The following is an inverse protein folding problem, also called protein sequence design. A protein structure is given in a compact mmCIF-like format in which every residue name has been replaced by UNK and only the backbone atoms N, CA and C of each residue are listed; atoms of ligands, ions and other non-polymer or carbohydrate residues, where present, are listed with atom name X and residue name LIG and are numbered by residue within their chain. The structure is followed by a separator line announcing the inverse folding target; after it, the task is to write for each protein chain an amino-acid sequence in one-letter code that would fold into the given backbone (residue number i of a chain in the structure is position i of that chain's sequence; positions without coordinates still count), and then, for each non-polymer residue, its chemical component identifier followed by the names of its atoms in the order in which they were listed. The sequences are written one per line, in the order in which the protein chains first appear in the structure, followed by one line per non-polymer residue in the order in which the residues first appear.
data_IF_537031842745
#
_entry.id   IF_537031842745
#
_cell.length_a   1.000
_cell.length_b   1.000
_cell.length_c   1.000
_cell.angle_alpha   90.00
_cell.angle_beta   90.00
_cell.angle_gamma   90.00
#
_symmetry.space_group_name_H-M   'P 1'
#
loop_
_entity.id
_entity.type
_entity.pdbx_description
1 polymer ?
#
# COMPACT_ATOMS: atom_id res chain seq x y z
N UNK A 1 -29.42 0.50 -14.65
CA UNK A 1 -28.15 1.41 -13.58
C UNK A 1 -27.75 2.09 -14.58
N UNK A 2 -27.94 3.31 -14.15
CA UNK A 2 -27.10 4.47 -15.08
C UNK A 2 -26.28 5.75 -14.18
N UNK A 3 -25.10 5.53 -14.66
CA UNK A 3 -24.17 6.23 -13.86
C UNK A 3 -23.78 7.90 -14.80
N UNK A 4 -24.03 9.08 -13.51
CA UNK A 4 -23.44 10.21 -14.00
C UNK A 4 -22.69 11.22 -12.91
N UNK A 5 -21.20 11.39 -14.03
CA UNK A 5 -20.39 12.66 -13.50
C UNK A 5 -20.64 13.32 -12.73
N UNK A 6 -20.39 13.84 -11.49
CA UNK A 6 -20.96 15.43 -11.29
C UNK A 6 -19.63 16.23 -11.25
N UNK A 7 -20.16 17.65 -11.68
CA UNK A 7 -19.04 18.67 -11.88
C UNK A 7 -17.94 18.72 -10.54
N UNK A 8 -17.91 18.40 -9.87
CA UNK A 8 -17.45 18.33 -8.33
C UNK A 8 -16.12 17.36 -8.61
N UNK A 9 -14.68 18.25 -8.74
CA UNK A 9 -13.70 17.15 -8.83
C UNK A 9 -12.82 17.81 -8.57
N UNK A 10 -11.25 17.31 -8.62
CA UNK A 10 -10.28 17.90 -8.13
C UNK A 10 -9.08 18.22 -9.39
N UNK A 11 -8.81 19.09 -9.25
CA UNK A 11 -7.35 18.89 -10.39
C UNK A 11 -6.17 18.55 -9.57
N UNK A 12 -5.65 17.26 -10.06
CA UNK A 12 -4.12 16.91 -9.84
C UNK A 12 -3.46 17.52 -10.61
N UNK A 13 -2.04 18.20 -9.83
CA UNK A 13 -0.97 19.04 -9.92
C UNK A 13 -1.32 20.36 -11.07
N UNK A 14 -1.62 21.36 -10.40
CA UNK A 14 -2.03 22.59 -11.20
C UNK A 14 -0.82 23.53 -11.75
N UNK A 15 0.76 22.68 -11.72
CA UNK A 15 1.28 23.47 -12.97
C UNK A 15 1.82 22.52 -14.01
N UNK A 16 0.92 21.32 -13.94
CA UNK A 16 1.22 20.70 -14.87
C UNK A 16 0.43 20.99 -16.07
N UNK A 17 1.17 20.70 -17.31
CA UNK A 17 -0.05 21.18 -18.73
C UNK A 17 -1.04 19.91 -19.35
N UNK A 18 -1.04 18.84 -18.79
CA UNK A 18 -1.33 18.03 -18.10
C UNK A 18 -2.13 17.22 -17.55
N UNK A 19 -2.95 18.66 -16.99
CA UNK A 19 -3.97 18.88 -16.07
C UNK A 19 -5.79 17.53 -15.89
N UNK A 20 -5.13 16.39 -15.43
CA UNK A 20 -6.18 15.18 -15.70
C UNK A 20 -7.72 16.05 -14.31
N UNK A 21 -8.31 16.22 -14.64
CA UNK A 21 -9.87 16.21 -13.77
C UNK A 21 -10.44 14.98 -13.42
N UNK A 22 -10.39 14.60 -12.39
CA UNK A 22 -11.07 13.62 -11.66
C UNK A 22 -12.23 13.67 -10.80
N UNK A 23 -13.38 13.60 -11.57
CA UNK A 23 -14.60 13.62 -10.91
C UNK A 23 -14.56 12.51 -9.66
N UNK A 24 -14.86 13.63 -7.94
CA UNK A 24 -14.90 13.03 -6.84
C UNK A 24 -16.06 12.69 -6.66
N UNK A 25 -17.01 12.86 -7.23
CA UNK A 25 -18.56 12.60 -6.98
C UNK A 25 -19.28 11.81 -8.16
N UNK A 26 -20.04 10.77 -7.77
CA UNK A 26 -21.07 10.70 -9.17
C UNK A 26 -22.32 10.31 -8.45
N UNK A 27 -23.40 10.21 -9.64
CA UNK A 27 -24.60 10.26 -9.46
C UNK A 27 -24.42 8.54 -10.05
N UNK A 28 -25.01 7.94 -9.51
CA UNK A 28 -25.91 6.60 -9.71
C UNK A 28 -27.20 6.38 -9.35
N UNK A 29 -27.75 5.91 -10.39
CA UNK A 29 -29.35 5.83 -10.71
C UNK A 29 -30.07 4.52 -10.99
N UNK A 30 -31.07 3.97 -10.24
CA UNK A 30 -31.67 2.69 -9.92
C UNK A 30 -32.50 2.72 -10.62
N UNK A 31 -33.13 1.85 -11.65
CA UNK A 31 -34.99 2.32 -12.18
C UNK A 31 -34.99 0.76 -12.04
N UNK A 32 -36.06 0.04 -11.33
CA UNK A 32 -36.59 -1.01 -11.14
C UNK A 32 -37.93 -0.98 -12.62
N UNK A 33 -37.35 -2.28 -13.42
CA UNK A 33 -38.41 -2.54 -14.13
C UNK A 33 -39.61 -3.26 -13.74
N UNK A 34 -39.36 -4.53 -13.33
CA UNK A 34 -40.14 -5.31 -12.27
C UNK A 34 -40.32 -5.85 -11.14
N UNK A 35 -41.46 -5.57 -10.43
CA UNK A 35 -41.29 -5.63 -8.96
C UNK A 35 -40.73 -6.89 -8.55
N UNK A 36 -39.69 -7.06 -7.80
CA UNK A 36 -39.18 -8.38 -7.64
C UNK A 36 -39.68 -9.04 -6.13
N UNK A 37 -40.31 -9.82 -5.75
CA UNK A 37 -40.90 -10.07 -4.79
C UNK A 37 -40.00 -9.88 -3.49
N UNK A 38 -40.74 -8.87 -2.25
CA UNK A 38 -39.71 -8.55 -1.56
C UNK A 38 -38.42 -8.05 -1.53
N UNK A 39 -38.28 -7.18 -2.78
CA UNK A 39 -36.92 -6.23 -2.56
C UNK A 39 -37.53 -4.87 -3.00
N UNK A 40 -37.32 -3.98 -1.90
CA UNK A 40 -37.84 -2.54 -2.30
C UNK A 40 -36.73 -1.72 -3.28
N UNK A 41 -37.16 -0.70 -3.48
CA UNK A 41 -36.00 -0.11 -4.72
C UNK A 41 -34.55 0.56 -3.64
N UNK A 42 -35.28 0.96 -2.46
CA UNK A 42 -34.13 1.10 -1.59
C UNK A 42 -33.52 0.24 -0.97
N UNK A 43 -33.63 -1.28 -0.54
CA UNK A 43 -33.13 -2.15 -0.20
C UNK A 43 -32.30 -2.22 -1.47
N UNK A 44 -32.64 -2.32 -2.78
CA UNK A 44 -31.30 -2.72 -4.13
C UNK A 44 -30.37 -1.31 -3.62
N UNK A 45 -30.74 -0.40 -3.82
CA UNK A 45 -29.75 0.68 -3.47
C UNK A 45 -28.63 0.45 -2.74
N UNK A 46 -29.27 0.37 -1.11
CA UNK A 46 -28.60 -0.14 -0.11
C UNK A 46 -27.62 -1.50 -0.20
N UNK A 47 -27.88 -2.44 -0.77
CA UNK A 47 -26.91 -3.32 -1.48
C UNK A 47 -25.89 -3.30 -2.78
N UNK A 48 -26.77 -1.89 -3.46
CA UNK A 48 -25.33 -1.67 -4.65
C UNK A 48 -24.08 -1.09 -3.93
N UNK A 49 -25.06 -0.45 -3.11
CA UNK A 49 -23.64 0.78 -1.84
C UNK A 49 -23.00 0.19 -1.31
N UNK A 50 -23.04 -0.79 -0.39
CA UNK A 50 -22.57 -1.97 0.07
C UNK A 50 -21.72 -2.77 -1.08
N UNK A 51 -22.24 -3.25 -1.81
CA UNK A 51 -21.15 -4.23 -2.77
C UNK A 51 -20.33 -3.48 -3.27
N UNK A 52 -20.48 -2.12 -3.42
CA UNK A 52 -19.33 -1.08 -4.18
C UNK A 52 -18.35 -0.90 -3.42
N UNK A 53 -18.68 -1.07 -1.82
CA UNK A 53 -17.76 -0.29 -0.74
C UNK A 53 -17.14 -1.88 -0.64
N UNK A 54 -17.77 -2.82 -0.07
CA UNK A 54 -16.94 -4.09 0.08
C UNK A 54 -16.03 -4.41 -1.18
N UNK A 55 -16.34 -4.19 -2.44
CA UNK A 55 -15.97 -4.25 -3.46
C UNK A 55 -14.34 -3.72 -3.65
N UNK A 56 -14.68 -2.06 -3.21
CA UNK A 56 -13.74 -1.13 -3.03
C UNK A 56 -12.24 -1.40 -1.69
N UNK A 57 -13.27 -1.56 -0.70
CA UNK A 57 -12.11 -2.16 0.53
C UNK A 57 -11.41 -3.52 0.35
N UNK A 58 -11.95 -4.52 -0.54
CA UNK A 58 -11.14 -5.77 -1.23
C UNK A 58 -10.10 -4.99 -2.27
N UNK A 59 -10.20 -4.39 -3.37
CA UNK A 59 -9.41 -4.10 -4.46
C UNK A 59 -8.47 -3.27 -3.43
N UNK A 60 -8.89 -1.75 -2.84
CA UNK A 60 -7.96 -0.61 -2.78
C UNK A 60 -7.37 -1.16 -1.53
N UNK A 61 -7.81 -0.94 -0.83
CA UNK A 61 -8.11 -1.04 1.29
C UNK A 61 -7.42 -2.26 1.38
N UNK A 62 -7.39 -3.29 0.99
CA UNK A 62 -7.01 -5.43 1.37
C UNK A 62 -5.83 -4.47 2.11
N UNK A 63 -5.50 -5.62 3.23
CA UNK A 63 -4.47 -6.45 3.48
C UNK A 63 -2.96 -6.51 2.45
N UNK A 64 -2.08 -5.32 2.48
CA UNK A 64 -1.19 -6.27 1.48
C UNK A 64 -0.29 -7.67 1.67
N UNK A 65 -0.20 -8.35 1.00
CA UNK A 65 0.27 -9.96 1.39
C UNK A 65 1.19 -9.91 2.23
N UNK A 66 2.22 -8.71 2.75
CA UNK A 66 3.48 -8.22 3.46
C UNK A 66 2.82 -9.32 5.04
N UNK A 67 1.77 -9.08 5.46
CA UNK A 67 1.21 -9.14 6.55
C UNK A 67 0.64 -10.42 6.56
N UNK A 68 0.45 -11.25 5.59
CA UNK A 68 0.11 -12.82 5.43
C UNK A 68 1.34 -13.57 5.61
N UNK A 69 1.21 -14.45 6.92
CA UNK A 69 2.43 -14.76 6.81
C UNK A 69 2.25 -16.36 6.60
N UNK A 70 3.54 -16.67 4.85
CA UNK A 70 3.91 -17.71 4.72
C UNK A 70 5.53 -17.61 4.38
N UNK A 71 6.30 -18.84 4.42
CA UNK A 71 7.38 -18.59 4.48
C UNK A 71 7.83 -19.82 2.83
N UNK A 72 6.33 -20.25 2.77
CA UNK A 72 6.63 -20.70 1.29
C UNK A 72 7.65 -22.65 1.99
N UNK A 73 8.01 -23.55 1.35
CA UNK A 73 8.35 -24.30 1.26
C UNK A 73 10.04 -24.25 1.89
N UNK A 74 9.82 -24.71 3.17
CA UNK A 74 11.46 -24.83 3.36
C UNK A 74 11.73 -26.28 4.04
N UNK A 75 11.46 -27.14 3.55
CA UNK A 75 11.77 -28.72 3.71
C UNK A 75 13.27 -28.78 2.47
N UNK A 76 13.53 -28.38 1.56
CA UNK A 76 14.45 -28.20 0.78
C UNK A 76 15.71 -27.22 0.86
N UNK A 77 15.11 -26.30 1.94
CA UNK A 77 16.68 -25.50 2.06
C UNK A 77 17.21 -25.85 3.37
N UNK A 78 18.67 -25.30 3.27
CA UNK A 78 20.10 -25.01 4.22
C UNK A 78 19.49 -24.30 5.53
N UNK A 79 19.81 -24.98 6.54
CA UNK A 79 19.33 -24.62 7.91
C UNK A 79 19.70 -22.79 8.17
N UNK A 80 20.82 -22.44 7.44
CA UNK A 80 21.20 -21.17 7.34
C UNK A 80 20.48 -20.20 6.65
N UNK A 81 19.58 -21.18 5.38
CA UNK A 81 19.08 -20.02 4.53
C UNK A 81 17.59 -19.86 5.13
N UNK A 82 17.02 -20.75 6.36
CA UNK A 82 15.64 -20.80 6.83
C UNK A 82 15.99 -19.60 7.55
N UNK A 83 17.20 -19.31 8.72
CA UNK A 83 17.48 -18.18 9.21
C UNK A 83 17.42 -16.67 8.70
N UNK A 84 17.85 -16.90 7.40
CA UNK A 84 17.88 -15.67 6.57
C UNK A 84 16.83 -15.14 6.34
N UNK A 85 14.99 -16.34 6.04
CA UNK A 85 14.07 -15.95 5.59
C UNK A 85 12.96 -15.78 6.35
N UNK A 86 13.56 -16.13 7.95
CA UNK A 86 12.68 -15.47 8.89
C UNK A 86 13.13 -14.06 9.08
N UNK A 87 14.68 -13.93 8.84
CA UNK A 87 15.04 -12.44 9.11
C UNK A 87 14.33 -11.31 8.06
N UNK A 88 14.44 -11.80 6.76
CA UNK A 88 13.69 -11.02 5.46
C UNK A 88 12.05 -10.84 6.12
N UNK A 89 11.63 -12.02 6.46
CA UNK A 89 10.10 -11.58 6.00
C UNK A 89 9.92 -10.69 7.80
N UNK A 90 10.31 -10.99 8.57
CA UNK A 90 10.17 -9.95 9.57
C UNK A 90 10.91 -8.68 9.56
N UNK A 91 12.02 -8.29 8.50
CA UNK A 91 11.82 -7.24 7.78
C UNK A 91 11.26 -6.25 6.83
N UNK A 92 10.33 -7.53 6.25
CA UNK A 92 9.50 -6.67 5.73
C UNK A 92 8.22 -6.19 6.29
N UNK A 93 7.58 -6.99 7.47
CA UNK A 93 6.55 -6.70 8.60
C UNK A 93 7.39 -5.43 9.12
N UNK A 94 8.68 -5.26 9.59
CA UNK A 94 8.68 -3.99 10.62
C UNK A 94 8.08 -2.89 9.36
N UNK A 95 9.11 -2.50 8.33
CA UNK A 95 8.86 -1.71 7.36
C UNK A 95 7.71 -1.82 7.07
N UNK A 96 6.66 -2.27 6.92
CA UNK A 96 5.39 -1.99 6.74
C UNK A 96 4.46 -1.33 8.20
N UNK A 97 4.86 -1.99 9.63
CA UNK A 97 4.18 -1.54 10.25
C UNK A 97 5.06 -0.22 10.86
N UNK A 98 6.33 -0.36 10.21
CA UNK A 98 6.68 1.15 10.84
C UNK A 98 6.06 2.48 9.53
N UNK A 99 5.87 2.04 8.55
CA UNK A 99 5.18 2.87 8.07
C UNK A 99 3.27 3.62 8.52
N UNK A 100 2.85 2.39 8.95
CA UNK A 100 1.93 2.95 9.63
C UNK A 100 1.66 3.46 10.97
N UNK A 101 3.23 3.25 11.80
CA UNK A 101 3.41 4.29 12.81
C UNK A 101 3.53 6.01 12.29
N UNK A 102 4.07 5.70 11.24
CA UNK A 102 4.52 7.24 10.87
C UNK A 102 2.85 7.88 10.17
N UNK A 103 1.80 6.87 9.72
CA UNK A 103 0.62 6.98 9.24
C UNK A 103 -0.22 7.97 10.53
N UNK A 104 0.37 6.92 11.87
CA UNK A 104 -0.93 6.92 12.84
C UNK A 104 -0.60 6.50 14.55
N UNK A 105 0.37 7.00 14.63
CA UNK A 105 1.54 6.29 15.78
C UNK A 105 0.49 6.55 16.97
N UNK A 106 -0.59 6.96 17.68
CA UNK A 106 -1.38 6.81 18.63
C UNK A 106 -2.38 5.81 18.26
N UNK A 107 -2.69 5.17 17.11
CA UNK A 107 -4.00 4.00 16.99
C UNK A 107 -3.67 2.69 17.99
N UNK A 108 -4.34 1.98 18.42
CA UNK A 108 -4.92 1.38 19.11
C UNK A 108 -5.99 0.38 18.62
N UNK A 109 -5.66 -1.10 18.29
CA UNK A 109 -7.07 -1.62 18.29
C UNK A 109 -7.76 -2.25 19.02
N UNK A 110 -9.11 -2.27 19.06
CA UNK A 110 -10.44 -2.98 20.11
C UNK A 110 -9.79 -4.18 20.32
N UNK A 111 -10.00 -4.93 19.17
CA UNK A 111 -9.93 -6.43 19.09
C UNK A 111 -8.23 -6.80 19.53
N UNK A 112 -7.82 -6.54 18.83
CA UNK A 112 -6.10 -7.10 19.50
C UNK A 112 -5.81 -6.29 21.02
N UNK A 113 -6.58 -4.99 21.36
CA UNK A 113 -5.47 -4.25 22.21
C UNK A 113 -4.00 -3.79 22.09
N UNK A 114 -4.12 -3.97 21.02
CA UNK A 114 -1.95 -4.16 20.46
C UNK A 114 -1.96 -2.65 19.22
N UNK A 115 -1.38 -1.51 20.03
CA UNK A 115 -0.77 -0.53 19.09
C UNK A 115 -0.22 -1.08 18.01
N UNK A 116 0.42 -0.47 16.65
CA UNK A 116 1.67 -0.47 16.04
C UNK A 116 2.97 -0.35 16.45
N UNK A 117 3.22 0.44 17.74
CA UNK A 117 4.84 0.58 18.50
C UNK A 117 4.47 -0.88 19.17
N UNK A 118 3.15 -1.19 19.89
CA UNK A 118 3.76 -2.76 20.33
C UNK A 118 4.21 -4.01 19.68
N UNK A 119 3.76 -3.66 18.66
CA UNK A 119 3.49 -4.55 17.43
C UNK A 119 5.22 -4.77 16.58
N UNK A 120 5.57 -3.48 16.57
CA UNK A 120 7.31 -3.19 16.05
C UNK A 120 7.76 -3.69 17.30
N UNK A 121 7.34 -3.80 18.59
CA UNK A 121 8.43 -4.32 19.46
C UNK A 121 8.30 -5.98 20.05
N UNK A 122 7.13 -6.82 19.24
CA UNK A 122 7.26 -7.87 19.17
C UNK A 122 7.67 -8.16 18.15
N UNK A 123 7.91 -7.71 16.86
CA UNK A 123 8.56 -8.46 15.99
C UNK A 123 10.17 -8.12 16.04
N UNK A 124 10.62 -7.11 16.82
CA UNK A 124 11.80 -6.94 17.17
C UNK A 124 12.83 -7.79 18.13
N UNK A 125 11.25 -8.58 19.35
CA UNK A 125 11.46 -9.30 20.00
C UNK A 125 12.00 -10.85 19.37
N UNK A 126 11.10 -10.97 18.78
CA UNK A 126 11.04 -12.04 17.89
C UNK A 126 12.72 -12.16 17.19
N UNK A 127 12.84 -11.24 16.57
CA UNK A 127 14.19 -10.76 15.39
C UNK A 127 15.53 -11.21 16.34
N UNK A 128 15.32 -10.32 17.51
CA UNK A 128 16.82 -10.12 18.38
C UNK A 128 17.12 -11.43 19.45
N UNK A 129 15.74 -11.80 19.59
CA UNK A 129 15.77 -13.28 20.90
C UNK A 129 15.48 -14.72 19.70
N UNK A 130 14.37 -14.96 19.14
CA UNK A 130 14.23 -15.86 18.62
C UNK A 130 15.56 -16.59 16.95
N UNK A 131 15.03 -15.68 16.57
CA UNK A 131 15.64 -15.99 15.33
C UNK A 131 17.55 -15.46 15.51
N UNK A 132 17.99 -14.83 16.56
CA UNK A 132 19.45 -14.23 15.95
C UNK A 132 19.73 -16.13 17.06
N UNK A 133 18.68 -16.38 18.11
CA UNK A 133 19.34 -17.67 18.57
C UNK A 133 19.36 -19.07 17.97
N UNK A 134 18.28 -18.77 16.87
CA UNK A 134 18.04 -20.09 15.84
C UNK A 134 19.39 -20.06 15.04
N UNK A 135 20.04 -18.92 14.72
CA UNK A 135 20.80 -18.60 13.26
C UNK A 135 22.65 -19.19 14.15
N UNK A 136 22.25 -18.14 15.61
CA UNK A 136 23.66 -18.56 16.28
C UNK A 136 23.86 -20.00 16.67
N UNK A 137 22.97 -20.83 17.31
CA UNK A 137 22.81 -22.19 16.89
C UNK A 137 23.48 -22.83 15.91
N UNK A 138 22.72 -22.85 14.94
CA UNK A 138 22.90 -23.21 13.46
C UNK A 138 24.46 -22.86 12.92
N UNK A 139 24.65 -21.86 12.85
CA UNK A 139 25.90 -21.05 12.73
C UNK A 139 27.30 -22.23 13.62
N UNK A 140 26.87 -21.95 14.93
CA UNK A 140 27.80 -22.85 15.83
C UNK A 140 28.17 -24.25 15.61
N UNK A 141 27.03 -24.88 15.01
CA UNK A 141 27.26 -26.19 15.05
C UNK A 141 27.54 -26.79 13.30
N UNK A 142 27.61 -26.20 13.21
CA UNK A 142 27.47 -26.20 11.43
C UNK A 142 26.57 -26.99 10.50
N UNK A 143 25.65 -26.56 11.00
CA UNK A 143 24.31 -27.44 10.28
C UNK A 143 24.31 -27.16 9.03
N UNK A 144 24.12 -28.55 8.59
CA UNK A 144 23.64 -28.47 7.08
C UNK A 144 22.83 -29.96 6.79
N UNK A 145 22.03 -29.83 5.82
CA UNK A 145 20.89 -30.78 5.31
C UNK A 145 21.86 -31.53 4.29
N UNK A 146 22.60 -31.30 3.42
CA UNK A 146 23.43 -31.69 2.56
C UNK A 146 24.85 -30.93 2.41
N UNK A 147 25.66 -31.39 2.99
CA UNK A 147 26.82 -30.50 3.57
C UNK A 147 27.70 -30.25 1.86
N UNK A 148 28.04 -31.17 1.27
CA UNK A 148 28.91 -31.03 -0.49
C UNK A 148 27.96 -30.43 -0.87
N UNK A 149 26.86 -30.51 -1.75
CA UNK A 149 26.20 -29.58 -2.04
C UNK A 149 26.10 -28.29 -1.52
N UNK A 150 25.75 -28.34 -0.62
CA UNK A 150 25.76 -26.58 0.00
C UNK A 150 27.17 -25.92 -0.08
N UNK A 151 28.38 -26.71 0.54
CA UNK A 151 29.65 -26.44 0.10
C UNK A 151 30.29 -25.54 -1.53
N UNK A 152 29.65 -26.51 -2.07
CA UNK A 152 30.11 -26.30 -3.61
C UNK A 152 28.99 -24.89 -4.23
N UNK A 153 28.13 -24.84 -3.41
CA UNK A 153 26.55 -24.10 -4.00
C UNK A 153 27.18 -22.23 -3.54
N UNK A 154 27.95 -22.46 -2.28
CA UNK A 154 28.56 -21.17 -1.62
C UNK A 154 29.60 -21.08 -2.47
N UNK A 155 30.03 -21.98 -2.64
CA UNK A 155 31.96 -21.45 -3.53
C UNK A 155 31.06 -20.93 -4.93
N UNK A 156 30.36 -21.56 -5.77
CA UNK A 156 30.28 -21.01 -7.17
C UNK A 156 29.45 -19.35 -6.86
N UNK A 157 28.48 -19.39 -5.69
CA UNK A 157 28.70 -18.06 -5.17
C UNK A 157 29.40 -16.89 -4.73
N UNK A 158 30.70 -17.55 -4.47
CA UNK A 158 31.55 -16.70 -4.22
C UNK A 158 32.33 -16.55 -5.60
N UNK A 159 32.36 -17.11 -6.17
CA UNK A 159 32.73 -16.75 -7.73
C UNK A 159 32.35 -15.70 -8.29
N UNK A 160 30.86 -16.16 -8.47
CA UNK A 160 30.28 -14.74 -8.81
C UNK A 160 30.20 -13.65 -7.99
N UNK A 161 30.26 -13.84 -6.85
CA UNK A 161 30.72 -12.46 -6.26
C UNK A 161 31.99 -11.80 -6.40
N UNK A 162 33.11 -12.58 -6.57
CA UNK A 162 34.13 -12.05 -6.48
C UNK A 162 34.44 -11.68 -7.93
N UNK A 163 33.85 -11.77 -9.20
CA UNK A 163 33.46 -11.20 -10.38
C UNK A 163 33.00 -9.82 -10.26
N UNK A 164 31.88 -9.81 -9.23
CA UNK A 164 31.44 -8.77 -9.04
C UNK A 164 31.73 -7.57 -8.47
N UNK A 165 32.75 -7.99 -7.08
CA UNK A 165 33.54 -7.38 -6.51
C UNK A 165 34.82 -6.65 -7.61
N UNK A 166 35.26 -7.59 -8.64
CA UNK A 166 36.23 -7.18 -9.49
C UNK A 166 35.84 -5.79 -10.13
N UNK A 167 34.59 -5.91 -10.71
CA UNK A 167 33.30 -4.68 -11.64
C UNK A 167 33.67 -3.44 -10.98
N UNK A 168 33.43 -3.62 -9.64
CA UNK A 168 33.28 -2.24 -9.05
C UNK A 168 34.73 -1.59 -8.67
N UNK A 169 35.84 -2.82 -7.89
CA UNK A 169 37.06 -2.02 -8.00
C UNK A 169 37.53 -1.43 -9.23
N UNK A 170 37.50 -2.02 -10.78
CA UNK A 170 37.50 -1.97 -11.98
C UNK A 170 37.04 -0.64 -11.98
N UNK A 171 35.66 -0.34 -11.95
CA UNK A 171 34.87 1.41 -11.74
C UNK A 171 35.33 2.45 -10.53
N UNK A 172 35.72 1.94 -9.56
CA UNK A 172 36.11 2.99 -8.60
C UNK A 172 37.70 2.87 -9.07
N UNK A 173 38.63 2.43 -9.17
CA UNK A 173 40.07 2.77 -10.27
C UNK A 173 40.19 3.55 -11.23
N UNK A 174 39.14 3.18 -11.59
CA UNK A 174 38.81 4.30 -13.11
C UNK A 174 38.23 5.68 -12.83
N UNK A 175 37.84 5.64 -11.79
CA UNK A 175 36.87 7.15 -11.58
C UNK A 175 37.83 7.40 -11.06
N UNK A 176 38.60 6.98 -9.97
CA UNK A 176 40.00 7.41 -9.25
C UNK A 176 41.15 8.27 -10.33
N UNK A 177 41.04 7.64 -11.04
CA UNK A 177 42.10 7.66 -11.63
C UNK A 177 41.80 8.91 -12.64
N UNK A 178 40.52 8.96 -13.02
CA UNK A 178 40.02 10.09 -13.73
C UNK A 178 39.65 12.04 -12.92
N UNK A 179 39.50 11.37 -11.63
CA UNK A 179 39.90 12.64 -10.79
C UNK A 179 40.79 13.01 -10.89
N UNK A 180 42.32 12.12 -10.60
CA UNK A 180 43.28 12.30 -10.38
C UNK A 180 43.69 12.96 -12.29
N UNK A 181 43.58 12.72 -13.27
CA UNK A 181 43.68 13.34 -14.41
C UNK A 181 42.91 14.87 -14.42
N UNK A 182 41.98 14.83 -13.99
CA UNK A 182 40.81 16.25 -13.97
C UNK A 182 41.92 16.95 -13.25
N UNK A 183 41.96 17.07 -12.24
CA UNK A 183 42.84 17.78 -11.11
C UNK A 183 43.82 18.51 -11.73
N UNK A 184 44.74 17.41 -12.49
CA UNK A 184 46.38 17.55 -12.90
C UNK A 184 45.83 18.56 -14.42
N UNK A 185 44.52 18.66 -14.80
CA UNK A 185 44.75 19.17 -16.10
C UNK A 185 43.74 21.09 -15.72
N UNK A 186 43.11 20.54 -14.56
CA UNK A 186 42.43 21.85 -14.53
C UNK A 186 43.56 22.88 -13.69
N UNK A 187 44.56 22.78 -13.18
CA UNK A 187 45.68 23.49 -12.77
C UNK A 187 46.10 24.59 -13.83
N UNK A 188 45.99 24.25 -15.51
CA UNK A 188 46.24 24.82 -16.53
C UNK A 188 45.31 25.93 -16.83
N UNK A 189 43.88 25.76 -16.84
CA UNK A 189 43.33 26.09 -17.89
C UNK A 189 42.10 26.97 -17.71
N UNK A 190 41.33 26.77 -16.66
CA UNK A 190 40.13 27.90 -16.36
C UNK A 190 40.24 28.01 -15.30
N UNK A 191 40.75 29.63 -14.95
CA UNK A 191 40.44 30.29 -13.72
C UNK A 191 38.94 31.47 -14.48
N UNK A 192 37.79 31.40 -13.37
CA UNK A 192 36.72 31.78 -13.57
C UNK A 192 37.08 32.98 -12.93
N UNK A 193 36.84 34.60 -13.09
CA UNK A 193 37.13 35.57 -12.29
C UNK A 193 35.67 36.03 -11.56
N UNK A 194 35.78 36.13 -10.19
CA UNK A 194 34.31 36.76 -9.70
C UNK A 194 35.03 37.31 -8.33
N UNK A 195 34.01 38.83 -8.74
CA UNK A 195 33.94 40.06 -8.04
C UNK A 195 33.31 39.88 -7.42
N UNK A 196 33.47 40.07 -5.22
CA UNK A 196 32.71 40.60 -4.68
C UNK A 196 32.37 41.89 -4.57
N UNK A 197 31.50 41.84 -3.40
CA UNK A 197 31.04 43.66 -3.20
C UNK A 197 32.15 44.45 -3.01
N UNK A 198 32.93 44.18 -2.43
CA UNK A 198 34.31 44.91 -1.90
C UNK A 198 35.53 44.73 -3.49
N UNK A 199 35.47 44.78 -4.49
CA UNK A 199 35.54 44.78 -5.67
C UNK A 199 37.28 43.95 -5.73
N UNK A 200 37.09 43.15 -4.67
CA UNK A 200 38.20 41.67 -4.88
C UNK A 200 38.40 40.41 -5.54
N UNK A 201 38.99 40.13 -6.44
CA UNK A 201 38.93 39.22 -6.97
C UNK A 201 38.98 38.18 -6.64
N UNK A 202 38.47 37.23 -6.50
CA UNK A 202 38.38 35.35 -6.16
C UNK A 202 38.87 35.07 -7.17
N UNK A 203 39.33 33.88 -7.59
CA UNK A 203 39.78 32.79 -8.34
C UNK A 203 39.24 31.28 -7.82
N UNK A 204 38.12 31.16 -8.35
CA UNK A 204 37.58 29.74 -7.77
C UNK A 204 37.45 28.75 -8.75
N UNK A 205 37.52 27.65 -8.13
CA UNK A 205 37.42 26.25 -9.50
C UNK A 205 36.78 25.84 -8.84
N UNK A 206 35.90 25.53 -10.30
CA UNK A 206 34.75 24.69 -10.16
C UNK A 206 35.25 23.32 -10.15
N UNK A 207 34.88 22.37 -8.89
CA UNK A 207 35.00 21.33 -8.96
C UNK A 207 33.66 20.35 -8.88
N UNK A 208 32.78 20.94 -9.63
CA UNK A 208 31.69 20.43 -10.03
C UNK A 208 31.84 18.73 -10.38
N UNK A 209 32.94 18.62 -11.44
CA UNK A 209 33.26 17.57 -12.49
C UNK A 209 34.03 16.64 -11.71
N UNK A 210 34.48 17.03 -10.44
CA UNK A 210 35.67 16.29 -9.55
C UNK A 210 34.77 15.58 -8.22
N UNK A 211 34.06 16.48 -7.79
CA UNK A 211 33.07 16.11 -6.80
C UNK A 211 31.71 15.16 -7.27
N UNK A 212 31.48 15.10 -8.57
CA UNK A 212 30.76 13.75 -9.10
C UNK A 212 31.39 12.74 -9.08
N UNK A 213 32.33 12.75 -9.89
CA UNK A 213 33.38 11.76 -10.24
C UNK A 213 33.76 10.68 -8.81
N UNK A 214 34.31 11.93 -8.01
CA UNK A 214 34.73 11.44 -6.10
C UNK A 214 33.24 10.54 -5.78
N UNK A 215 32.18 11.31 -5.81
CA UNK A 215 30.60 10.57 -5.31
C UNK A 215 30.85 9.06 -6.08
N UNK A 216 30.86 9.05 -7.38
CA UNK A 216 30.79 7.89 -8.06
C UNK A 216 31.87 6.86 -7.34
N UNK A 217 33.17 7.31 -7.84
CA UNK A 217 33.94 6.72 -6.82
C UNK A 217 33.84 5.60 -5.66
N UNK A 218 33.09 6.47 -4.44
CA UNK A 218 32.75 6.18 -2.99
C UNK A 218 31.46 5.41 -3.01
N UNK A 219 30.26 5.50 -4.15
CA UNK A 219 29.67 4.66 -4.15
C UNK A 219 30.09 2.85 -4.69
N UNK A 220 30.87 3.14 -5.75
CA UNK A 220 31.85 2.00 -6.71
C UNK A 220 32.26 1.26 -5.40
N UNK A 221 32.95 1.57 -4.50
CA UNK A 221 33.70 1.28 -3.45
C UNK A 221 32.84 0.89 -2.32
N UNK A 222 31.97 1.51 -1.96
CA UNK A 222 30.95 0.95 -0.80
C UNK A 222 30.20 -0.37 -1.52
N UNK A 223 29.64 -0.36 -2.63
CA UNK A 223 28.94 -1.73 -3.15
C UNK A 223 30.21 -2.70 -3.04
N UNK A 224 31.78 -2.72 -3.69
CA UNK A 224 32.49 -3.27 -3.55
C UNK A 224 32.92 -4.04 -2.38
N UNK A 225 33.07 -3.32 -1.03
CA UNK A 225 33.25 -3.78 0.29
C UNK A 225 32.02 -4.33 0.65
N UNK A 226 30.60 -4.25 0.24
CA UNK A 226 29.45 -4.81 0.51
C UNK A 226 30.00 -6.16 0.13
N UNK A 227 29.98 -6.39 -0.99
CA UNK A 227 30.28 -7.61 -1.73
C UNK A 227 31.65 -8.86 -1.15
N UNK A 228 32.34 -8.13 -0.75
CA UNK A 228 33.44 -8.45 0.03
C UNK A 228 32.92 -8.70 1.12
N UNK A 229 32.06 -8.49 1.84
CA UNK A 229 31.34 -8.88 3.40
C UNK A 229 30.40 -9.77 2.85
N UNK A 230 29.87 -10.14 1.92
CA UNK A 230 29.08 -11.15 1.11
C UNK A 230 30.21 -12.15 0.81
N UNK A 231 31.36 -12.55 0.37
CA UNK A 231 32.15 -13.93 0.65
C UNK A 231 32.83 -13.81 1.52
N UNK A 232 33.22 -12.82 2.96
CA UNK A 232 33.52 -13.01 3.85
C UNK A 232 32.64 -14.07 4.87
N UNK A 233 31.19 -13.42 4.84
CA UNK A 233 29.97 -14.49 5.12
C UNK A 233 30.09 -15.73 4.81
N UNK A 234 29.95 -15.65 3.63
CA UNK A 234 30.29 -17.17 2.62
C UNK A 234 31.00 -18.38 3.66
N UNK A 235 32.26 -17.50 3.00
CA UNK A 235 33.56 -18.32 3.42
C UNK A 235 33.51 -18.89 5.16
N UNK A 236 33.09 -18.11 5.72
CA UNK A 236 32.96 -18.15 7.61
C UNK A 236 32.06 -19.41 7.60
N UNK A 237 30.90 -19.27 6.81
CA UNK A 237 29.77 -20.56 6.99
C UNK A 237 30.85 -21.71 6.53
N UNK A 238 31.38 -21.82 5.46
CA UNK A 238 31.87 -23.00 4.72
C UNK A 238 32.71 -23.37 5.84
N UNK A 239 33.58 -22.59 6.09
CA UNK A 239 34.61 -23.43 7.14
C UNK A 239 33.94 -23.89 8.87
N UNK A 240 32.58 -23.52 9.32
CA UNK A 240 31.82 -24.03 10.43
C UNK A 240 31.66 -25.29 9.66
N UNK A 241 30.47 -25.17 8.43
CA UNK A 241 29.91 -26.70 7.84
C UNK A 241 31.15 -27.20 7.89
N UNK A 242 32.30 -26.95 7.45
CA UNK A 242 33.25 -27.99 7.55
C UNK A 242 33.96 -28.69 8.11
N UNK A 243 33.89 -27.59 8.94
CA UNK A 243 34.15 -28.24 10.99
C UNK A 243 33.17 -29.05 11.80
N UNK A 244 32.22 -29.08 10.84
CA UNK A 244 30.67 -29.75 11.67
C UNK A 244 31.18 -31.15 12.57
N UNK A 245 30.75 -31.14 14.16
CA UNK A 245 30.28 -32.21 14.07
C UNK A 245 29.12 -32.66 14.79
N UNK A 246 28.15 -32.32 14.44
CA UNK A 246 26.98 -32.24 14.69
C UNK A 246 25.85 -33.57 14.90
N UNK A 247 25.58 -33.90 15.65
CA UNK A 247 24.84 -34.94 16.22
C UNK A 247 23.37 -35.20 15.50
N UNK A 248 22.48 -36.32 16.00
CA UNK A 248 21.33 -36.06 15.53
C UNK A 248 20.41 -34.89 16.83
N UNK A 249 20.87 -34.90 17.49
CA UNK A 249 20.14 -34.03 18.83
C UNK A 249 20.19 -32.85 18.31
N UNK A 250 21.37 -32.34 17.96
CA UNK A 250 21.45 -31.29 16.87
C UNK A 250 20.36 -30.54 16.08
N UNK A 251 20.31 -31.32 14.75
CA UNK A 251 19.15 -31.35 14.31
C UNK A 251 17.70 -31.20 14.29
N UNK A 252 17.20 -32.46 15.59
CA UNK A 252 16.36 -32.35 16.30
C UNK A 252 15.97 -31.00 16.44
N UNK A 253 16.86 -30.16 17.72
CA UNK A 253 16.71 -28.72 18.20
C UNK A 253 17.22 -27.85 17.40
N UNK A 254 17.33 -28.03 16.22
CA UNK A 254 17.31 -27.02 15.14
C UNK A 254 15.72 -26.88 14.83
N UNK A 255 15.33 -28.25 14.22
CA UNK A 255 14.23 -28.20 14.07
C UNK A 255 13.21 -27.61 14.78
N UNK A 256 13.24 -27.70 16.29
CA UNK A 256 12.41 -27.51 17.28
C UNK A 256 12.40 -25.93 17.30
N UNK A 257 13.64 -25.66 16.95
CA UNK A 257 13.78 -24.14 16.81
C UNK A 257 12.98 -23.23 16.01
N UNK A 258 13.26 -23.87 15.11
CA UNK A 258 12.32 -23.59 13.56
C UNK A 258 11.07 -23.31 14.26
N UNK A 259 10.56 -24.33 14.40
CA UNK A 259 9.13 -24.52 14.49
C UNK A 259 8.84 -23.42 15.92
N UNK A 260 9.26 -23.18 16.61
CA UNK A 260 9.28 -22.23 17.88
C UNK A 260 9.12 -20.55 17.12
N UNK A 261 10.10 -20.43 16.72
CA UNK A 261 10.31 -18.99 15.46
C UNK A 261 9.49 -18.95 14.55
N UNK A 262 8.96 -19.92 14.20
CA UNK A 262 7.63 -19.94 12.95
C UNK A 262 6.44 -19.56 13.73
N UNK A 263 6.39 -20.31 15.21
CA UNK A 263 5.20 -20.42 15.62
C UNK A 263 4.92 -18.70 16.19
N UNK A 264 6.49 -18.28 16.66
CA UNK A 264 6.01 -16.88 16.95
C UNK A 264 6.20 -15.62 16.12
N UNK A 265 6.28 -15.98 14.92
CA UNK A 265 6.39 -14.71 13.64
C UNK A 265 4.97 -15.05 13.11
N UNK A 266 4.23 -16.38 12.88
CA UNK A 266 2.93 -16.61 12.92
C UNK A 266 1.97 -15.62 13.81
N UNK A 267 2.14 -15.96 14.98
CA UNK A 267 1.18 -15.19 16.14
C UNK A 267 1.42 -13.34 16.00
N UNK A 268 2.52 -13.01 15.60
CA UNK A 268 3.02 -11.41 15.59
C UNK A 268 2.06 -11.04 14.37
N UNK A 269 2.32 -12.14 13.03
CA UNK A 269 1.75 -11.67 12.39
C UNK A 269 0.37 -11.29 11.71
N UNK A 270 -0.30 -12.64 12.78
CA UNK A 270 -1.81 -12.42 12.87
C UNK A 270 -2.21 -11.33 13.61
N UNK A 271 -1.99 -11.46 14.65
CA UNK A 271 -1.67 -9.91 15.73
C UNK A 271 -1.57 -8.66 14.73
N UNK A 272 -0.44 -8.10 13.67
CA UNK A 272 -0.48 -7.26 12.85
C UNK A 272 -1.62 -6.92 12.06
N UNK A 273 -2.10 -8.80 11.39
CA UNK A 273 -3.13 -8.30 9.95
C UNK A 273 -3.99 -7.77 10.41
N UNK A 274 -4.70 -8.70 11.97
CA UNK A 274 -5.96 -8.08 12.34
C UNK A 274 -6.16 -6.84 12.95
N UNK A 275 -4.50 -5.84 13.52
CA UNK A 275 -4.75 -4.74 13.81
C UNK A 275 -4.93 -3.73 12.26
N UNK A 276 -4.39 -4.06 11.46
CA UNK A 276 -4.40 -3.28 10.74
C UNK A 276 -5.50 -3.04 9.55
N UNK A 277 -6.22 -4.20 9.55
CA UNK A 277 -7.65 -4.64 9.08
C UNK A 277 -8.31 -3.42 9.98
N UNK A 278 -8.06 -3.30 10.92
CA UNK A 278 -9.35 -2.63 12.27
C UNK A 278 -8.87 -1.19 11.82
N UNK A 279 -7.68 -0.97 11.46
CA UNK A 279 -7.05 0.74 11.18
C UNK A 279 -7.66 0.74 9.88
N UNK A 280 -7.44 -0.08 8.78
CA UNK A 280 -7.92 0.48 7.67
C UNK A 280 -9.46 0.78 7.71
N UNK A 281 -9.97 -0.30 8.15
CA UNK A 281 -12.00 0.43 8.26
C UNK A 281 -11.83 1.09 9.03
N UNK A 282 -11.41 1.82 10.09
CA UNK A 282 -11.58 3.28 11.33
C UNK A 282 -11.46 3.70 9.86
N UNK A 283 -10.22 4.03 9.04
CA UNK A 283 -9.59 5.45 8.81
C UNK A 283 -10.11 5.07 7.07
N UNK A 284 -10.61 4.12 6.72
CA UNK A 284 -11.49 4.48 4.95
C UNK A 284 -12.84 4.29 5.36
N UNK A 285 -13.09 4.51 6.40
CA UNK A 285 -14.89 4.25 6.92
C UNK A 285 -15.59 5.84 5.79
N UNK A 286 -15.10 6.47 5.59
CA UNK A 286 -15.53 7.92 5.27
C UNK A 286 -15.06 8.42 3.82
N UNK A 287 -14.26 7.14 3.13
CA UNK A 287 -13.49 7.36 1.96
C UNK A 287 -14.74 7.63 0.92
N UNK A 288 -15.79 6.60 1.11
CA UNK A 288 -17.13 6.50 0.37
C UNK A 288 -18.11 6.36 0.87
N UNK A 289 -19.05 7.99 0.77
CA UNK A 289 -19.87 8.27 1.13
C UNK A 289 -21.20 8.21 0.40
N UNK A 290 -22.05 7.93 0.81
CA UNK A 290 -23.75 7.66 -0.18
C UNK A 290 -24.50 8.53 0.54
N UNK A 291 -25.34 9.41 -0.65
CA UNK A 291 -26.56 9.94 0.19
C UNK A 291 -27.55 9.65 -1.12
N UNK A 292 -28.50 8.90 -0.25
CA UNK A 292 -29.80 8.59 -0.88
C UNK A 292 -30.51 9.44 -1.24
N UNK A 293 -30.86 9.81 -2.22
CA UNK A 293 -32.01 10.73 -2.35
C UNK A 293 -33.06 9.22 -3.13
N UNK A 294 -34.07 9.26 -2.10
CA UNK A 294 -35.09 8.69 -2.73
C UNK A 294 -36.14 10.05 -2.85
N UNK A 295 -36.32 9.18 -4.56
CA UNK A 295 -37.24 10.37 -5.04
C UNK A 295 -38.55 10.07 -5.11
N UNK A 296 -39.37 10.96 -4.20
CA UNK A 296 -40.83 10.77 -3.72
C UNK A 296 -41.37 11.91 -4.81
N UNK A 297 -40.32 12.14 -6.21
CA UNK A 297 -41.53 12.75 -7.04
C UNK A 297 -42.61 12.83 -7.63
N UNK A 298 -42.70 11.19 -7.46
CA UNK A 298 -44.11 10.65 -8.34
C UNK A 298 -45.46 10.68 -7.32
N UNK A 299 -45.15 10.53 -5.82
CA UNK A 299 -46.29 10.43 -5.34
C UNK A 299 -46.73 11.67 -5.06
N UNK A 300 -45.70 12.92 -4.91
CA UNK A 300 -46.50 14.38 -4.54
C UNK A 300 -47.22 15.03 -6.04
N UNK A 301 -46.44 14.79 -7.25
CA UNK A 301 -46.98 15.05 -8.28
C UNK A 301 -48.34 13.92 -8.95
N UNK A 302 -48.19 13.03 -8.64
CA UNK A 302 -49.74 12.10 -8.87
C UNK A 302 -50.66 12.89 -8.04
N UNK A 303 -50.12 12.79 -7.04
CA UNK A 303 -51.44 13.84 -5.53
C UNK A 303 -51.81 15.31 -6.19
N UNK A 304 -51.17 16.03 -6.72
CA UNK A 304 -51.49 17.03 -6.78
C UNK A 304 -52.00 17.14 -8.12
N UNK A 305 -51.87 16.26 -9.21
CA UNK A 305 -52.35 15.92 -10.95
C UNK A 305 -53.98 15.82 -10.19
N UNK A 306 -54.33 14.86 -9.60
CA UNK A 306 -55.32 14.28 -8.66
C UNK A 306 -56.29 15.38 -7.90
N UNK A 307 -55.85 16.04 -7.34
CA UNK A 307 -56.58 17.42 -6.77
C UNK A 307 -56.45 18.29 -8.03
N UNK A 308 -55.81 18.50 -8.91
CA UNK A 308 -56.34 19.88 -9.80
C UNK A 308 -56.92 18.81 -10.58
N UNK A 309 -57.15 17.99 -10.89
CA UNK A 309 -58.41 17.36 -12.10
C UNK A 309 -59.72 17.11 -11.23
N UNK A 310 -59.71 17.11 -9.94
CA UNK A 310 -60.44 16.95 -9.14
C UNK A 310 -61.39 18.32 -9.05
N UNK A 311 -60.41 19.45 -8.74
CA UNK A 311 -60.98 20.61 -9.00
C UNK A 311 -61.50 21.48 -10.08
N UNK A 312 -61.29 20.90 -11.43
CA UNK A 312 -61.53 21.36 -12.54
C UNK A 312 -62.71 20.48 -12.86
N UNK A 313 -62.85 19.22 -12.39
CA UNK A 313 -64.21 18.35 -12.46
C UNK A 313 -65.37 18.97 -11.78
N UNK A 314 -64.96 19.69 -10.55
CA UNK A 314 -66.06 20.64 -9.45
C UNK A 314 -66.19 21.88 -9.60
N UNK A 315 -65.58 22.86 -10.53
CA UNK A 315 -65.79 23.54 -11.76
C UNK A 315 -66.95 23.23 -12.27
N UNK A 316 -66.64 22.06 -13.57
CA UNK A 316 -67.62 21.98 -14.45
C UNK A 316 -69.44 21.89 -13.81
N UNK A 317 -69.10 20.69 -12.73
CA UNK A 317 -70.11 20.44 -12.32
C UNK A 317 -71.55 21.32 -12.08
N UNK A 318 -70.28 22.37 -11.28
CA UNK A 318 -70.98 23.78 -10.46
C UNK A 318 -71.53 24.42 -11.52
N UNK A 319 -70.83 24.50 -13.07
CA UNK A 319 -71.30 25.64 -14.17
C UNK A 319 -72.62 24.53 -14.35
N UNK A 320 -72.55 23.18 -14.80
CA UNK A 320 -73.66 22.46 -15.35
C UNK A 320 -74.79 22.80 -14.43
N UNK A 321 -74.97 22.80 -13.24
CA UNK A 321 -75.54 22.91 -12.48
C UNK A 321 -76.32 23.87 -12.77
N UNK A 322 -75.96 25.35 -12.63
CA UNK A 322 -75.96 26.61 -12.50
C UNK A 322 -76.47 26.89 -13.53
N UNK A 323 -76.16 26.19 -14.77
CA UNK A 323 -77.03 26.54 -16.63
C UNK A 323 -78.70 25.40 -16.33
N UNK A 324 -78.56 24.36 -15.55
CA UNK A 324 -79.98 23.75 -15.14
C UNK A 324 -80.48 24.62 -14.51
N UNK A 325 -79.98 24.83 -13.27
CA UNK A 325 -81.02 26.05 -12.17
C UNK A 325 -81.48 26.97 -13.14
N UNK A 326 -80.70 27.97 -13.90
CA UNK A 326 -81.18 28.96 -14.64
C UNK A 326 -82.09 28.36 -15.71
N UNK A 327 -81.83 27.22 -16.21
CA UNK A 327 -83.24 26.80 -17.27
C UNK A 327 -84.29 26.37 -16.74
N UNK A 328 -84.59 25.72 -15.77
CA UNK A 328 -85.40 25.58 -14.79
C UNK A 328 -86.45 26.41 -14.10
N UNK A 329 -85.27 27.63 -13.86
CA UNK A 329 -86.22 28.65 -12.95
C UNK A 329 -87.17 30.07 -14.36
N UNK A 330 -86.13 29.49 -15.38
CA UNK A 330 -86.66 30.35 -16.90
C UNK A 330 -88.28 29.62 -17.20
N UNK A 331 -88.58 28.34 -17.13
CA UNK A 331 -89.32 27.65 -17.33
C UNK A 331 -90.43 27.81 -16.48
N UNK A 332 -89.97 27.91 -15.10
CA UNK A 332 -91.27 28.29 -14.13
C UNK A 332 -91.53 29.76 -14.55
N UNK A 333 -90.96 30.66 -14.51
CA UNK A 333 -91.22 32.17 -14.70
C UNK A 333 -91.77 32.28 -16.10
N UNK A 334 -91.75 31.40 -17.43
CA UNK A 334 -92.64 31.50 -18.31
C UNK A 334 -94.07 30.74 -18.24
N UNK A 335 -94.56 29.66 -17.30
CA UNK A 335 -95.73 29.52 -16.81
C UNK A 335 -96.47 30.42 -16.40
N UNK A 336 -95.99 31.69 -15.92
CA UNK A 336 -97.07 32.75 -15.69
C UNK A 336 -97.50 33.83 -16.46
N UNK A 337 -97.64 33.74 -17.75
CA UNK A 337 -97.49 35.02 -18.68
C UNK A 337 -99.47 34.13 -19.50
#
# INVERSE_FOLDING_TARGET
IDIAENSSGKTIDPNDSSTYYISTSYTVSYRMNREIKNISVDDMMTLICKSYNDMFHEEYVGTKSVLKYDLGDIDGKEYIEIAKLFTNKSDQMLRYIQQRIEENATYRSEITGQSFQTIKKMIQNVQNYSIKKYSAFVLESGLSRNKDHYIRTLNYKNDMLNIKYQKFMIDYNGRKQQVQDYDSAMIGTVMVPSINEKQEYYMSRTNTGTDYLTKEADYSLSQGNAVDRDIIDNNDIIAKVNASTADEESYKKADELIKTVDEELKQVANTADTTDKEYIKHTTKDYLTFTEYTGSGNKMFILETVIGTAVVFFIILCAVYYVIDGYIRRKEDGRYE
#
